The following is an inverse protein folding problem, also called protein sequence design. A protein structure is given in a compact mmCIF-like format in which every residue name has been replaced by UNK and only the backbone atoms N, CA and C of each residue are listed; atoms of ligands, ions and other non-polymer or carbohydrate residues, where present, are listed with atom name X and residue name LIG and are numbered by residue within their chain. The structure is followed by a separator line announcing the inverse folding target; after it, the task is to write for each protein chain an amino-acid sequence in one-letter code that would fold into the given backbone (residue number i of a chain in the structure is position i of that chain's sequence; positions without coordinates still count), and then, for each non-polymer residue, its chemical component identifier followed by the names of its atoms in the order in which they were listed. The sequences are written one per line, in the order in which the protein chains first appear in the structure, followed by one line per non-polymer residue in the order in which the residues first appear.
data_IF_862715777452
#
_entry.id   IF_862715777452
#
_cell.length_a   1.000
_cell.length_b   1.000
_cell.length_c   1.000
_cell.angle_alpha   90.00
_cell.angle_beta   90.00
_cell.angle_gamma   90.00
#
_symmetry.space_group_name_H-M   'P 1'
#
loop_
_entity.id
_entity.type
_entity.pdbx_description
1 polymer ?
#
# COMPACT_ATOMS: atom_id res chain seq x y z
N UNK A 1 -22.25 7.98 34.08
CA UNK A 1 -23.23 7.44 33.62
C UNK A 1 -23.75 7.70 32.44
N UNK A 2 -23.65 7.27 31.09
CA UNK A 2 -23.54 7.51 29.96
C UNK A 2 -24.22 6.41 29.35
N UNK A 3 -25.60 6.57 28.88
CA UNK A 3 -26.35 5.70 28.14
C UNK A 3 -25.73 5.60 26.59
N UNK A 4 -25.26 4.15 26.01
CA UNK A 4 -25.08 4.03 24.80
C UNK A 4 -26.14 3.07 24.17
N UNK A 5 -26.63 3.75 22.85
CA UNK A 5 -27.77 3.36 22.23
C UNK A 5 -27.94 1.12 22.13
N UNK A 6 -28.64 0.42 22.38
CA UNK A 6 -28.37 -0.50 21.56
C UNK A 6 -29.10 -0.99 19.70
N UNK A 7 -28.05 -0.75 18.81
CA UNK A 7 -28.19 -1.35 17.70
C UNK A 7 -27.56 -2.43 17.20
N UNK A 8 -28.56 -3.55 16.36
CA UNK A 8 -27.66 -5.01 16.44
C UNK A 8 -26.67 -4.66 15.33
N UNK A 9 -26.62 -3.65 14.84
CA UNK A 9 -25.53 -3.73 13.73
C UNK A 9 -24.06 -4.14 14.32
N UNK A 10 -23.77 -4.11 15.57
CA UNK A 10 -22.20 -4.26 15.89
C UNK A 10 -22.32 -5.69 16.11
N UNK A 11 -23.19 -6.54 16.73
CA UNK A 11 -23.23 -7.75 16.81
C UNK A 11 -22.71 -8.79 15.58
N UNK A 12 -22.61 -8.43 14.36
CA UNK A 12 -22.49 -9.21 13.25
C UNK A 12 -21.15 -8.92 12.71
N UNK A 13 -20.33 -7.80 13.24
CA UNK A 13 -18.89 -7.83 13.14
C UNK A 13 -18.25 -8.88 14.39
N UNK A 14 -18.53 -9.15 15.55
CA UNK A 14 -17.71 -9.81 16.39
C UNK A 14 -18.51 -11.40 16.17
N UNK A 15 -19.57 -11.83 15.09
CA UNK A 15 -19.92 -13.43 14.88
C UNK A 15 -18.74 -13.95 13.89
N UNK A 16 -18.49 -12.85 12.97
CA UNK A 16 -17.03 -13.07 11.96
C UNK A 16 -15.94 -13.42 12.57
N UNK A 17 -15.66 -12.79 13.57
CA UNK A 17 -14.37 -13.45 14.60
C UNK A 17 -14.74 -14.51 15.14
N UNK A 18 -15.70 -14.76 15.88
CA UNK A 18 -16.33 -15.78 16.57
C UNK A 18 -16.43 -17.33 15.66
N UNK A 19 -16.61 -16.80 14.02
CA UNK A 19 -17.04 -18.30 13.57
C UNK A 19 -15.63 -19.15 12.97
N UNK A 20 -14.59 -19.30 14.32
CA UNK A 20 -12.99 -20.36 14.23
C UNK A 20 -13.42 -21.28 15.37
N UNK A 21 -14.90 -21.37 16.05
CA UNK A 21 -14.94 -22.28 16.78
C UNK A 21 -14.05 -24.06 16.15
N UNK A 22 -12.95 -24.73 16.98
CA UNK A 22 -12.20 -25.77 16.13
C UNK A 22 -13.15 -26.94 16.34
N UNK A 23 -13.59 -27.04 14.86
CA UNK A 23 -14.22 -28.02 14.81
C UNK A 23 -13.34 -29.28 14.69
N UNK A 24 -13.45 -30.75 15.49
CA UNK A 24 -12.51 -31.64 15.30
C UNK A 24 -12.35 -32.55 14.12
N UNK A 25 -12.13 -31.43 12.99
CA UNK A 25 -11.99 -32.28 11.60
C UNK A 25 -10.58 -33.02 11.52
N UNK A 26 -10.61 -34.08 11.28
CA UNK A 26 -9.32 -35.00 10.71
C UNK A 26 -7.93 -33.89 10.12
N UNK A 27 -7.20 -33.20 10.58
CA UNK A 27 -6.01 -32.65 10.31
C UNK A 27 -5.86 -32.54 8.50
N UNK A 28 -5.78 -33.80 7.93
CA UNK A 28 -5.92 -33.78 6.62
C UNK A 28 -6.74 -32.85 5.78
N UNK A 29 -7.59 -33.08 6.57
CA UNK A 29 -8.83 -32.60 5.10
C UNK A 29 -9.35 -30.90 5.55
N UNK A 30 -8.27 -30.01 6.13
CA UNK A 30 -8.16 -28.70 6.82
C UNK A 30 -7.25 -28.64 5.78
N UNK A 31 -5.93 -29.27 5.73
CA UNK A 31 -4.81 -28.41 4.62
C UNK A 31 -5.20 -28.11 3.43
N UNK A 32 -6.12 -28.95 2.53
CA UNK A 32 -6.31 -28.56 1.63
C UNK A 32 -6.90 -26.97 1.56
N UNK A 33 -7.69 -27.04 1.83
CA UNK A 33 -8.86 -25.61 1.43
C UNK A 33 -7.79 -24.67 1.88
N UNK A 34 -7.20 -24.94 3.30
CA UNK A 34 -6.28 -23.97 3.80
C UNK A 34 -4.70 -22.99 2.29
N UNK A 35 -4.75 -24.35 2.32
CA UNK A 35 -3.57 -23.76 0.81
C UNK A 35 -3.90 -22.90 0.00
N UNK A 36 -4.98 -23.64 -0.81
CA UNK A 36 -6.24 -22.74 -1.87
C UNK A 36 -6.10 -21.50 -1.31
N UNK A 37 -6.81 -21.31 -0.14
CA UNK A 37 -7.13 -19.73 -0.30
C UNK A 37 -5.86 -18.79 0.47
N UNK A 38 -5.00 -19.49 1.36
CA UNK A 38 -3.79 -19.05 1.37
C UNK A 38 -2.41 -18.31 0.04
N UNK A 39 -2.56 -19.53 -0.63
CA UNK A 39 -2.13 -19.53 -2.23
C UNK A 39 -3.11 -18.00 -3.05
N UNK A 40 -4.19 -18.32 -3.12
CA UNK A 40 -5.25 -17.37 -3.46
C UNK A 40 -4.65 -16.18 -3.20
N UNK A 41 -4.97 -15.21 -1.53
CA UNK A 41 -4.41 -14.19 -0.97
C UNK A 41 -3.41 -13.86 -1.20
N UNK A 42 -2.06 -14.61 -1.60
CA UNK A 42 -1.10 -14.35 -1.32
C UNK A 42 -0.68 -13.89 -2.71
N UNK A 43 -1.39 -14.79 -4.03
CA UNK A 43 -0.82 -14.44 -5.06
C UNK A 43 -1.96 -13.12 -6.19
N UNK A 44 -3.33 -12.99 -5.13
CA UNK A 44 -3.94 -11.67 -5.65
C UNK A 44 -3.05 -10.69 -5.12
N UNK A 45 -2.91 -10.43 -3.76
CA UNK A 45 -2.07 -9.59 -2.70
C UNK A 45 -0.90 -9.02 -3.78
N UNK A 46 0.19 -10.25 -3.77
CA UNK A 46 1.10 -10.01 -4.67
C UNK A 46 1.30 -9.33 -5.84
N UNK A 47 0.30 -9.69 -6.82
CA UNK A 47 -0.43 -9.41 -8.31
C UNK A 47 -0.41 -7.91 -7.71
N UNK A 48 -1.70 -7.27 -6.92
CA UNK A 48 -1.72 -5.84 -7.21
C UNK A 48 -1.08 -5.19 -6.76
N UNK A 49 -0.27 -5.54 -5.56
CA UNK A 49 0.79 -4.83 -4.95
C UNK A 49 2.12 -4.76 -5.45
N UNK A 50 2.67 -5.92 -6.50
CA UNK A 50 3.70 -6.03 -7.33
C UNK A 50 4.43 -4.80 -8.10
N UNK A 51 3.43 -4.22 -8.64
CA UNK A 51 4.06 -2.81 -8.85
C UNK A 51 4.90 -1.73 -8.59
N UNK A 52 4.48 -1.80 -6.61
CA UNK A 52 4.92 -0.89 -5.79
C UNK A 52 6.25 -1.68 -4.77
N UNK A 53 6.26 -2.82 -4.82
CA UNK A 53 7.11 -3.92 -4.09
C UNK A 53 8.06 -4.30 -5.01
N UNK A 54 7.90 -4.48 -6.56
CA UNK A 54 9.22 -4.74 -7.36
C UNK A 54 10.61 -3.93 -7.18
N UNK A 55 9.89 -2.35 -7.30
CA UNK A 55 11.49 -1.54 -6.67
C UNK A 55 12.20 -1.72 -5.96
N UNK A 56 11.35 -2.29 -4.52
CA UNK A 56 12.39 -3.14 -3.51
C UNK A 56 13.24 -4.33 -3.35
N UNK A 57 12.83 -4.95 -4.48
CA UNK A 57 13.33 -6.13 -4.77
C UNK A 57 14.24 -6.37 -6.23
N UNK A 58 14.42 -5.09 -6.29
CA UNK A 58 15.83 -5.00 -7.48
C UNK A 58 17.51 -5.55 -6.71
N UNK A 59 18.02 -6.03 -7.49
CA UNK A 59 19.17 -6.50 -6.92
C UNK A 59 20.24 -5.19 -7.11
N UNK A 60 20.02 -4.65 -8.32
CA UNK A 60 20.95 -3.46 -8.30
C UNK A 60 20.33 -2.07 -7.77
N UNK A 61 20.81 -1.38 -7.07
CA UNK A 61 19.97 0.08 -6.78
C UNK A 61 20.36 0.51 -7.52
N UNK A 62 18.98 1.24 -7.49
CA UNK A 62 18.95 2.71 -8.34
C UNK A 62 20.19 3.44 -8.35
N UNK A 63 20.84 3.73 -9.81
CA UNK A 63 22.31 4.61 -9.33
C UNK A 63 21.89 5.50 -9.33
N UNK A 64 22.48 6.50 -8.11
CA UNK A 64 21.88 8.11 -7.91
C UNK A 64 22.28 8.63 -9.74
N UNK A 65 21.51 9.40 -10.35
CA UNK A 65 21.01 9.64 -11.51
C UNK A 65 21.07 11.82 -11.18
N UNK A 66 21.91 11.92 -11.08
CA UNK A 66 21.88 13.49 -11.28
C UNK A 66 20.97 14.21 -11.80
N UNK A 67 19.46 14.74 -11.46
CA UNK A 67 19.09 15.85 -12.41
C UNK A 67 19.24 16.53 -12.98
N UNK A 68 19.59 16.43 -14.42
CA UNK A 68 19.44 18.17 -14.91
C UNK A 68 19.39 19.17 -14.39
N UNK A 69 20.20 20.68 -14.95
CA UNK A 69 19.45 22.04 -14.64
C UNK A 69 18.42 22.02 -15.03
N UNK A 70 18.23 21.44 -16.16
CA UNK A 70 17.12 21.46 -17.71
C UNK A 70 15.75 20.42 -17.39
N UNK A 71 15.64 19.83 -16.71
CA UNK A 71 14.70 18.60 -16.34
C UNK A 71 14.35 19.56 -15.05
N UNK A 72 15.32 20.15 -13.76
CA UNK A 72 14.35 20.93 -12.55
C UNK A 72 13.73 21.57 -13.13
N UNK A 73 14.36 22.70 -14.39
CA UNK A 73 13.37 23.86 -14.42
C UNK A 73 12.05 23.24 -15.02
N UNK A 74 12.40 22.30 -16.24
CA UNK A 74 10.84 21.59 -16.90
C UNK A 74 9.77 21.48 -15.97
N UNK A 75 10.44 20.88 -14.47
CA UNK A 75 9.83 20.71 -13.53
C UNK A 75 9.08 21.79 -13.01
N UNK A 76 9.50 22.77 -12.38
CA UNK A 76 8.86 24.13 -12.07
C UNK A 76 8.04 24.67 -12.88
N UNK A 77 8.85 24.58 -14.11
CA UNK A 77 7.66 25.42 -15.35
C UNK A 77 6.42 24.82 -15.50
N UNK A 78 6.23 23.40 -15.26
CA UNK A 78 5.10 22.24 -15.11
C UNK A 78 4.35 23.07 -13.77
N UNK A 79 4.84 23.06 -12.60
CA UNK A 79 4.15 22.94 -11.82
C UNK A 79 3.69 24.41 -11.26
N UNK A 80 4.63 25.42 -11.92
CA UNK A 80 4.01 27.10 -11.68
C UNK A 80 2.99 26.85 -12.76
N UNK A 81 2.29 26.29 -14.25
CA UNK A 81 1.93 26.41 -14.79
C UNK A 81 0.23 25.80 -14.95
N UNK A 82 0.14 25.03 -13.41
CA UNK A 82 -0.88 24.34 -13.42
C UNK A 82 -1.65 25.87 -12.53
N UNK A 83 -3.16 25.94 -13.42
CA UNK A 83 -3.95 26.87 -13.31
C UNK A 83 -5.03 26.25 -11.38
N UNK A 84 -4.84 25.43 -10.91
CA UNK A 84 -5.15 25.15 -9.49
C UNK A 84 -3.66 24.67 -8.93
N UNK A 85 -3.77 24.88 -7.31
CA UNK A 85 -2.64 24.15 -6.74
C UNK A 85 -2.77 22.71 -6.41
N UNK A 86 -1.40 22.40 -7.13
CA UNK A 86 -1.52 20.33 -7.01
C UNK A 86 -1.02 19.84 -5.57
N UNK A 87 -1.14 20.83 -4.58
CA UNK A 87 -1.23 20.45 -3.02
C UNK A 87 0.34 20.49 -3.01
N UNK A 88 0.48 19.13 -1.80
CA UNK A 88 1.52 18.97 -0.92
C UNK A 88 2.48 18.27 -2.26
N UNK A 89 4.11 18.42 -2.75
CA UNK A 89 4.60 17.65 -3.37
C UNK A 89 5.54 16.97 -2.19
N UNK A 90 5.16 15.69 -3.28
CA UNK A 90 6.52 14.47 -2.28
C UNK A 90 7.76 14.54 -3.20
N UNK A 91 8.96 14.25 -3.24
CA UNK A 91 9.73 13.99 -4.04
C UNK A 91 10.43 12.42 -3.39
N UNK A 92 10.22 11.75 -4.12
CA UNK A 92 10.06 10.31 -4.33
C UNK A 92 11.89 9.67 -4.50
N UNK A 93 13.20 9.34 -3.38
CA UNK A 93 13.94 8.75 -4.31
C UNK A 93 15.19 10.50 -4.10
N UNK A 94 14.50 11.16 -3.62
CA UNK A 94 15.00 12.87 -3.81
C UNK A 94 16.97 13.08 -3.60
N UNK A 95 17.80 11.97 -3.13
CA UNK A 95 19.23 12.01 -3.14
C UNK A 95 19.80 13.22 -2.42
N UNK A 96 20.06 14.01 -3.54
CA UNK A 96 20.97 15.33 -3.14
C UNK A 96 19.49 16.81 -2.88
N UNK A 97 18.78 16.38 -2.72
CA UNK A 97 18.01 17.34 -2.48
C UNK A 97 17.31 18.54 -3.32
N UNK A 98 17.64 18.67 -4.70
CA UNK A 98 17.73 19.30 -5.25
C UNK A 98 16.34 20.33 -5.96
N UNK A 99 15.41 19.20 -6.05
CA UNK A 99 13.74 19.87 -6.13
C UNK A 99 13.35 19.98 -4.93
N UNK A 100 13.62 20.04 -3.41
CA UNK A 100 13.36 19.90 -2.25
C UNK A 100 13.66 21.81 -1.73
N UNK A 101 14.63 21.95 -1.98
CA UNK A 101 15.47 23.06 -1.79
C UNK A 101 15.05 24.21 -2.97
N UNK A 102 14.18 23.88 -4.21
CA UNK A 102 13.86 25.12 -4.95
C UNK A 102 12.68 25.44 -4.65
N UNK A 103 12.19 25.04 -3.59
CA UNK A 103 10.85 25.86 -3.24
C UNK A 103 11.20 27.16 -2.46
#
# INVERSE_FOLDING_TARGET
MVAVPTNAAECSLCDLVESSAPTTRSRRNLILPALISGGLFIGLGSYLTGAFMAPAFRRICLPYLPATPRQINNLLIMLSREKEPLGRLVDLGSGDGRVVSCR
#
